data_IF_155299593994
#
_entry.id   IF_155299593994
#
_cell.length_a   1.000
_cell.length_b   1.000
_cell.length_c   1.000
_cell.angle_alpha   90.00
_cell.angle_beta   90.00
_cell.angle_gamma   90.00
#
_symmetry.space_group_name_H-M   'P 1'
#
loop_
_entity.id
_entity.type
_entity.pdbx_description
1 polymer ?
#
# COMPACT_ATOMS: atom_id res chain seq x y z
N UNK A 1 21.96 7.29 -8.51
CA UNK A 1 21.23 6.57 -8.84
C UNK A 1 19.64 7.47 -8.90
N UNK A 2 18.95 7.18 -9.99
CA UNK A 2 17.36 8.60 -9.72
C UNK A 2 16.61 7.13 -8.85
N UNK A 3 16.19 7.39 -7.65
CA UNK A 3 15.20 6.52 -6.66
C UNK A 3 13.96 6.01 -7.27
N UNK A 4 13.12 7.12 -8.18
CA UNK A 4 12.20 6.89 -8.95
C UNK A 4 12.54 5.86 -10.26
N UNK A 5 13.54 5.51 -10.87
CA UNK A 5 14.10 4.36 -11.90
C UNK A 5 14.50 3.84 -10.66
N UNK A 6 14.59 3.54 -9.40
CA UNK A 6 15.00 2.23 -8.92
C UNK A 6 13.70 1.93 -8.86
N UNK A 7 12.86 2.51 -7.86
CA UNK A 7 11.44 1.83 -7.55
C UNK A 7 10.86 1.20 -8.92
N UNK A 8 10.86 2.09 -10.09
CA UNK A 8 10.05 1.52 -11.42
C UNK A 8 10.52 0.05 -11.53
N UNK A 9 11.88 0.22 -11.13
CA UNK A 9 12.91 -1.47 -12.08
C UNK A 9 12.44 -2.49 -10.71
N UNK A 10 11.52 -2.08 -9.62
CA UNK A 10 11.30 -3.12 -8.53
C UNK A 10 9.91 -3.40 -9.15
N UNK A 11 9.19 -2.72 -10.17
CA UNK A 11 8.01 -2.87 -10.61
C UNK A 11 7.85 -3.86 -11.27
N UNK A 12 6.24 -4.61 -10.72
CA UNK A 12 6.23 -5.78 -11.95
C UNK A 12 5.02 -5.68 -12.14
N UNK A 13 3.79 -6.48 -13.09
CA UNK A 13 2.79 -6.29 -13.43
C UNK A 13 1.98 -7.75 -13.45
N UNK A 14 0.77 -8.02 -13.10
CA UNK A 14 -0.25 -9.49 -13.32
C UNK A 14 -1.58 -8.55 -13.78
N UNK A 15 -2.40 -9.52 -14.74
CA UNK A 15 -3.77 -9.27 -15.22
C UNK A 15 -4.43 -10.33 -13.69
N UNK A 16 -5.71 -9.06 -13.28
CA UNK A 16 -6.56 -9.98 -12.25
C UNK A 16 -7.15 -10.60 -13.43
N UNK A 17 -8.22 -11.39 -12.59
CA UNK A 17 -9.41 -11.87 -13.07
C UNK A 17 -10.62 -10.94 -14.68
N UNK A 18 -10.31 -9.94 -14.54
CA UNK A 18 -11.24 -9.28 -15.32
C UNK A 18 -10.32 -8.57 -16.41
N UNK A 19 -8.96 -8.90 -16.25
CA UNK A 19 -8.10 -8.54 -17.35
C UNK A 19 -7.34 -6.97 -16.89
N UNK A 20 -7.55 -6.65 -15.75
CA UNK A 20 -7.03 -5.17 -15.31
C UNK A 20 -5.24 -5.69 -14.80
N UNK A 21 -4.37 -4.40 -15.51
CA UNK A 21 -3.52 -4.65 -15.22
C UNK A 21 -2.70 -4.29 -13.69
N UNK A 22 -2.53 -5.38 -12.98
CA UNK A 22 -2.24 -4.87 -11.38
C UNK A 22 -0.68 -4.22 -11.22
N UNK A 23 -0.18 -3.47 -10.91
CA UNK A 23 1.09 -3.39 -10.51
C UNK A 23 2.14 -3.89 -9.16
N UNK A 24 2.60 -4.41 -9.25
CA UNK A 24 2.98 -4.79 -7.58
C UNK A 24 4.51 -4.29 -7.19
N UNK A 25 4.86 -3.66 -6.32
CA UNK A 25 6.63 -3.98 -5.71
C UNK A 25 7.20 -5.32 -5.03
N UNK A 26 7.82 -5.33 -5.72
CA UNK A 26 8.47 -7.05 -5.47
C UNK A 26 10.57 -6.23 -4.56
N UNK A 27 10.25 -6.41 -3.32
CA UNK A 27 11.17 -5.86 -2.35
C UNK A 27 12.17 -6.64 -2.08
N UNK A 28 11.87 -8.21 -1.90
CA UNK A 28 12.04 -9.47 -1.18
C UNK A 28 13.28 -9.93 -2.56
N UNK A 29 14.13 -10.37 -2.34
CA UNK A 29 15.76 -10.45 -2.83
C UNK A 29 16.89 -11.57 -1.95
N UNK A 30 17.14 -12.27 -3.23
CA UNK A 30 18.65 -12.97 -2.48
C UNK A 30 19.88 -12.20 -3.00
N UNK A 31 20.73 -12.56 -2.90
CA UNK A 31 21.89 -12.28 -3.67
C UNK A 31 22.87 -13.73 -3.91
N UNK A 32 23.14 -13.49 -5.06
CA UNK A 32 24.37 -14.98 -5.83
C UNK A 32 25.89 -14.37 -5.89
N UNK A 33 26.22 -13.31 -4.75
CA UNK A 33 27.35 -12.62 -4.29
C UNK A 33 27.65 -11.17 -4.97
N UNK A 34 27.19 -10.83 -6.29
CA UNK A 34 27.55 -9.49 -6.63
C UNK A 34 26.17 -8.87 -7.39
N UNK A 35 24.93 -9.71 -7.21
CA UNK A 35 23.85 -9.13 -7.91
C UNK A 35 22.56 -9.62 -7.06
N UNK A 36 21.39 -8.92 -6.50
CA UNK A 36 20.23 -9.04 -6.41
C UNK A 36 19.46 -9.47 -7.36
N UNK A 37 18.74 -10.69 -6.97
CA UNK A 37 17.81 -11.35 -7.41
C UNK A 37 16.55 -11.55 -6.55
N UNK A 38 15.31 -10.77 -7.38
CA UNK A 38 13.84 -10.63 -6.78
C UNK A 38 13.96 -12.28 -6.77
N UNK A 39 13.41 -12.99 -5.58
CA UNK A 39 12.69 -13.78 -4.39
C UNK A 39 11.26 -13.33 -3.83
N UNK A 40 10.48 -14.84 -3.85
CA UNK A 40 9.20 -14.56 -3.14
C UNK A 40 9.68 -14.46 -1.36
N UNK A 41 8.63 -13.96 -0.73
CA UNK A 41 8.93 -14.26 0.83
C UNK A 41 8.53 -15.71 0.95
N UNK A 42 9.45 -16.92 1.00
CA UNK A 42 8.52 -18.02 2.00
C UNK A 42 7.29 -18.44 2.47
N UNK A 43 6.30 -18.79 2.60
CA UNK A 43 5.56 -18.61 3.31
C UNK A 43 4.41 -17.54 3.19
N UNK A 44 5.05 -16.35 2.86
CA UNK A 44 4.22 -14.83 3.16
C UNK A 44 3.69 -14.35 1.55
N UNK A 45 4.40 -15.02 0.44
CA UNK A 45 3.88 -14.84 -0.95
C UNK A 45 4.67 -13.62 -1.75
N UNK A 46 4.31 -13.29 -2.88
CA UNK A 46 5.13 -12.38 -3.98
C UNK A 46 5.07 -11.17 -3.85
N UNK A 47 3.80 -9.69 -2.93
CA UNK A 47 4.01 -8.41 -2.85
C UNK A 47 3.04 -8.26 -1.83
N UNK A 48 3.94 -7.11 -0.99
CA UNK A 48 2.25 -7.11 0.36
C UNK A 48 1.79 -5.74 0.06
N UNK A 49 0.96 -5.44 1.04
CA UNK A 49 0.25 -3.83 1.40
C UNK A 49 1.40 -2.57 2.28
N UNK A 50 2.10 -3.90 2.96
CA UNK A 50 2.96 -2.31 3.39
C UNK A 50 4.18 -1.94 2.93
N UNK A 51 4.65 -2.92 1.65
CA UNK A 51 5.66 -1.93 0.85
C UNK A 51 5.35 -1.11 -0.09
N UNK A 52 3.86 -1.72 -0.76
CA UNK A 52 3.40 -0.99 -1.57
C UNK A 52 2.84 0.58 -1.30
N UNK A 53 2.34 0.84 0.39
CA UNK A 53 2.05 2.04 0.48
C UNK A 53 3.11 2.55 0.94
N UNK A 54 4.49 2.67 1.30
CA UNK A 54 5.15 3.11 1.73
C UNK A 54 6.02 3.20 0.61
N UNK A 55 5.84 2.69 -0.47
CA UNK A 55 6.31 3.19 -1.87
C UNK A 55 5.80 4.76 -2.58
N UNK A 56 4.33 4.05 -2.68
CA UNK A 56 3.64 5.34 -2.98
C UNK A 56 3.46 7.07 -1.79
N UNK A 57 3.81 6.83 -0.91
CA UNK A 57 4.25 7.40 -0.10
C UNK A 57 5.68 8.52 -0.43
N UNK A 58 6.63 7.79 -0.80
CA UNK A 58 8.12 7.77 -0.67
C UNK A 58 7.59 8.59 -2.03
N UNK A 59 7.07 8.25 -3.36
CA UNK A 59 7.07 9.08 -4.80
C UNK A 59 5.75 10.00 -4.79
N UNK A 60 4.96 10.53 -3.61
CA UNK A 60 4.62 11.57 -3.31
C UNK A 60 5.19 12.46 -2.87
N UNK A 61 6.09 12.05 -1.98
CA UNK A 61 6.82 13.13 -0.90
C UNK A 61 8.25 13.81 -2.16
N UNK A 62 8.18 12.74 -3.20
CA UNK A 62 9.32 13.20 -4.25
C UNK A 62 8.63 14.02 -4.84
N UNK A 63 7.50 13.70 -5.48
CA UNK A 63 6.19 14.69 -5.96
C UNK A 63 6.32 15.82 -5.64
N UNK A 64 6.03 15.94 -4.43
CA UNK A 64 5.86 17.69 -3.81
C UNK A 64 7.12 18.19 -4.10
N UNK A 65 7.80 17.50 -3.41
CA UNK A 65 9.74 17.79 -3.35
C UNK A 65 10.18 18.61 -4.28
N UNK A 66 9.60 17.41 -5.84
CA UNK A 66 10.88 18.31 -7.17
C UNK A 66 9.74 18.33 -8.13
N UNK A 67 8.62 18.48 -8.27
CA UNK A 67 6.98 18.71 -8.91
C UNK A 67 7.41 17.77 -9.93
N UNK A 68 8.57 16.55 -10.07
CA UNK A 68 8.39 15.90 -11.06
C UNK A 68 7.22 15.20 -11.51
N UNK A 69 6.39 15.00 -12.49
CA UNK A 69 5.48 14.38 -13.11
C UNK A 69 5.79 12.66 -13.06
N UNK A 70 6.94 12.42 -13.45
CA UNK A 70 6.97 11.14 -13.27
C UNK A 70 7.11 10.32 -12.07
N UNK A 71 7.07 10.91 -10.66
CA UNK A 71 6.93 10.29 -9.51
C UNK A 71 5.57 10.23 -9.66
N UNK A 72 4.47 11.23 -9.82
CA UNK A 72 3.58 10.93 -9.63
C UNK A 72 2.70 10.07 -10.78
N UNK A 73 3.33 9.85 -11.57
CA UNK A 73 2.76 9.02 -12.74
C UNK A 73 3.43 7.16 -12.33
N UNK A 74 4.08 6.96 -11.26
CA UNK A 74 4.68 6.25 -11.14
C UNK A 74 3.85 5.49 -9.85
N UNK A 75 3.42 7.01 -8.70
CA UNK A 75 2.51 6.38 -7.83
C UNK A 75 1.02 6.33 -7.95
N UNK A 76 0.99 6.91 -9.28
CA UNK A 76 -0.50 6.23 -9.53
C UNK A 76 -0.89 4.70 -10.18
N UNK A 77 0.44 4.13 -10.09
CA UNK A 77 0.82 2.66 -10.39
C UNK A 77 0.40 2.03 -9.38
N UNK A 78 1.18 2.37 -7.69
CA UNK A 78 0.98 1.22 -6.39
C UNK A 78 -0.27 1.88 -5.94
N UNK A 79 -0.74 3.05 -6.01
CA UNK A 79 -2.31 2.84 -5.36
C UNK A 79 -2.98 1.85 -6.10
N UNK A 80 -3.52 1.22 -7.36
CA UNK A 80 -3.88 0.35 -8.11
C UNK A 80 -3.72 -1.12 -7.33
N UNK A 81 -2.81 -0.97 -6.87
CA UNK A 81 -2.40 -2.26 -6.28
C UNK A 81 -3.08 -2.28 -4.57
N UNK A 82 -2.93 -1.18 -4.15
CA UNK A 82 -4.17 -0.92 -2.52
C UNK A 82 -5.63 -0.88 -2.65
N UNK A 83 -6.00 -0.64 -4.03
CA UNK A 83 -7.27 -0.64 -4.16
C UNK A 83 -7.18 -2.16 -4.53
N UNK A 84 -6.64 -2.86 -5.40
CA UNK A 84 -6.78 -4.32 -5.67
C UNK A 84 -7.25 -5.10 -4.68
N UNK A 85 -5.98 -4.90 -3.46
CA UNK A 85 -5.91 -5.41 -2.19
C UNK A 85 -6.94 -5.35 -1.10
N UNK A 86 -8.25 -4.09 -1.37
CA UNK A 86 -9.14 -3.65 -0.59
C UNK A 86 -10.26 -4.78 -1.18
N UNK A 87 -10.95 -5.13 -0.33
CA UNK A 87 -12.17 -6.29 -0.55
C UNK A 87 -13.52 -5.65 -0.51
N UNK A 88 -14.67 -6.42 -0.88
CA UNK A 88 -15.60 -5.86 -1.11
C UNK A 88 -16.44 -4.91 0.01
N UNK A 89 -15.86 -5.58 1.53
CA UNK A 89 -15.97 -4.85 2.62
C UNK A 89 -15.28 -3.78 3.39
N UNK A 90 -14.17 -3.39 2.78
CA UNK A 90 -13.43 -2.21 3.14
C UNK A 90 -12.38 -2.85 3.71
N UNK A 91 -12.01 -4.15 3.68
CA UNK A 91 -10.84 -4.66 4.42
C UNK A 91 -10.11 -4.85 3.89
N UNK A 92 -8.75 -4.39 4.25
CA UNK A 92 -7.66 -4.47 3.49
C UNK A 92 -6.77 -5.72 3.56
N UNK A 93 -6.91 -6.64 2.13
CA UNK A 93 -5.96 -7.86 2.57
C UNK A 93 -4.49 -7.25 2.22
N UNK A 94 -3.79 -8.42 2.93
CA UNK A 94 -2.06 -8.00 2.85
C UNK A 94 -1.32 -8.77 1.70
N UNK A 95 -1.33 -9.91 1.37
CA UNK A 95 -0.56 -10.41 0.58
C UNK A 95 -1.26 -11.04 -1.02
N UNK A 96 -0.11 -11.37 -2.09
CA UNK A 96 -1.02 -11.83 -3.10
C UNK A 96 -0.17 -13.25 -3.46
N UNK A 97 -0.07 -14.23 -3.27
CA UNK A 97 0.52 -15.45 -3.73
C UNK A 97 1.48 -15.41 -5.15
N UNK A 98 2.25 -16.80 -5.02
CA UNK A 98 2.93 -16.79 -6.62
C UNK A 98 1.48 -16.50 -7.39
N UNK A 99 1.00 -17.42 -7.91
CA UNK A 99 -0.21 -17.38 -8.61
C UNK A 99 -1.09 -15.72 -8.71
N UNK A 100 -0.62 -15.22 -8.03
CA UNK A 100 -1.34 -13.56 -8.13
C UNK A 100 -2.73 -13.35 -7.36
N UNK A 101 -3.45 -14.20 -6.68
CA UNK A 101 -4.12 -14.40 -5.88
C UNK A 101 -4.12 -13.81 -4.51
N UNK A 102 -5.14 -13.11 -4.18
CA UNK A 102 -5.29 -12.27 -3.18
C UNK A 102 -5.20 -13.27 -1.64
N UNK A 103 -4.34 -13.64 -0.58
CA UNK A 103 -4.24 -14.23 0.28
C UNK A 103 -5.56 -13.56 1.50
N UNK A 104 -6.25 -14.72 1.88
CA UNK A 104 -7.13 -14.84 2.51
C UNK A 104 -7.42 -15.51 3.98
N UNK A 105 -6.64 -16.44 4.21
CA UNK A 105 -6.60 -17.42 5.37
C UNK A 105 -6.43 -17.71 5.56
N UNK A 106 -4.94 -17.18 6.81
CA UNK A 106 -3.76 -17.84 7.38
C UNK A 106 -3.32 -16.85 8.72
N UNK A 107 -3.07 -17.62 9.50
CA UNK A 107 -3.14 -17.21 10.88
C UNK A 107 -2.57 -15.85 11.18
N UNK A 108 -1.74 -15.43 10.20
CA UNK A 108 -1.09 -14.09 10.21
C UNK A 108 -1.38 -13.01 9.26
N UNK A 109 -2.26 -13.60 7.63
CA UNK A 109 -2.57 -12.95 6.94
C UNK A 109 -4.36 -13.07 7.20
N UNK A 110 -5.26 -12.03 7.62
CA UNK A 110 -6.88 -12.10 7.42
C UNK A 110 -7.22 -10.75 7.05
N UNK A 111 -8.51 -10.30 6.60
CA UNK A 111 -9.16 -9.07 6.27
C UNK A 111 -8.74 -8.11 6.74
N UNK A 112 -8.40 -6.96 7.19
CA UNK A 112 -8.53 -6.00 7.94
C UNK A 112 -7.27 -5.28 9.51
N UNK A 113 -5.75 -6.47 9.08
CA UNK A 113 -5.44 -6.12 10.15
C UNK A 113 -4.94 -4.81 9.98
N UNK A 114 -4.25 -4.33 11.03
CA UNK A 114 -4.03 -3.19 11.58
C UNK A 114 -2.82 -2.27 10.67
N UNK A 115 -1.81 -2.94 10.77
CA UNK A 115 -0.52 -2.74 10.39
C UNK A 115 -0.50 -2.71 8.74
N UNK A 116 -1.37 -3.44 7.64
CA UNK A 116 -1.38 -3.20 6.31
C UNK A 116 -2.16 -1.97 6.17
N UNK A 117 -3.59 -2.36 7.27
CA UNK A 117 -4.92 -1.21 6.78
C UNK A 117 -4.49 0.32 6.96
N UNK A 118 -3.58 0.24 8.21
CA UNK A 118 -3.09 1.94 8.35
C UNK A 118 -2.18 2.31 7.66
N UNK A 119 -0.82 1.23 7.33
CA UNK A 119 -0.28 1.97 6.12
C UNK A 119 -0.65 2.30 5.08
N UNK A 120 -1.54 1.56 4.27
CA UNK A 120 -2.56 1.74 3.15
C UNK A 120 -3.87 3.24 3.60
N UNK A 121 -3.96 3.30 4.72
CA UNK A 121 -4.40 4.65 5.05
C UNK A 121 -4.07 5.92 4.77
N UNK A 122 -2.60 5.53 5.30
CA UNK A 122 -1.75 6.74 5.02
C UNK A 122 -1.25 7.06 3.80
N UNK A 123 -1.34 5.83 2.75
CA UNK A 123 -1.15 5.93 1.68
C UNK A 123 -2.22 6.97 0.39
N UNK A 124 -3.57 6.28 0.99
CA UNK A 124 -4.46 7.50 0.57
C UNK A 124 -4.95 8.15 1.03
N UNK A 125 -4.58 8.82 2.17
CA UNK A 125 -4.43 10.35 3.11
C UNK A 125 -3.61 11.19 2.22
N UNK A 126 -2.04 10.49 2.26
CA UNK A 126 -1.12 11.56 1.20
C UNK A 126 -1.68 11.53 -0.31
N UNK A 127 -2.03 10.28 -0.91
CA UNK A 127 -2.75 10.63 -2.63
C UNK A 127 -3.69 11.89 -2.49
N UNK A 128 -4.67 12.08 -1.40
CA UNK A 128 -5.57 12.58 -1.25
C UNK A 128 -4.99 14.46 -1.52
N UNK A 129 -3.84 14.10 -0.54
CA UNK A 129 -3.33 15.46 -0.15
C UNK A 129 -2.61 15.96 -1.37
N UNK A 130 -1.83 15.45 -1.88
CA UNK A 130 -1.35 15.68 -3.36
C UNK A 130 -2.39 15.85 -4.26
N UNK A 131 -2.95 15.14 -4.49
CA UNK A 131 -3.63 15.00 -5.48
C UNK A 131 -5.62 16.26 -5.48
N UNK A 132 -6.14 15.87 -4.57
CA UNK A 132 -7.05 16.63 -3.92
C UNK A 132 -8.44 16.22 -4.84
N UNK A 133 -7.97 14.82 -5.23
CA UNK A 133 -9.21 13.84 -5.68
C UNK A 133 -9.67 13.24 -4.21
N UNK A 134 -11.31 13.60 -4.24
CA UNK A 134 -12.07 13.27 -3.19
C UNK A 134 -12.32 11.09 -3.27
N UNK A 135 -11.83 10.47 -4.31
CA UNK A 135 -12.15 9.26 -4.40
C UNK A 135 -10.74 8.43 -3.54
N UNK A 136 -9.58 9.55 -3.11
CA UNK A 136 -8.61 8.84 -2.34
C UNK A 136 -9.05 9.21 -0.70
N UNK A 137 -9.79 10.37 -0.95
CA UNK A 137 -10.32 10.98 0.47
C UNK A 137 -11.41 9.59 1.11
N UNK A 138 -12.43 9.22 0.39
CA UNK A 138 -13.53 8.30 0.59
C UNK A 138 -12.99 7.14 0.73
N UNK A 139 -11.80 6.25 0.30
CA UNK A 139 -11.13 5.12 0.40
C UNK A 139 -10.57 5.05 1.93
N UNK A 140 -9.77 6.20 2.13
CA UNK A 140 -9.26 6.57 3.29
C UNK A 140 -10.19 6.00 4.22
N UNK A 141 -11.27 6.96 4.37
CA UNK A 141 -12.48 7.26 5.69
C UNK A 141 -13.56 5.61 5.84
N UNK A 142 -13.37 5.07 4.33
CA UNK A 142 -14.09 3.75 4.17
C UNK A 142 -13.24 2.46 5.04
N UNK A 143 -12.00 2.62 4.74
CA UNK A 143 -11.04 1.54 4.67
C UNK A 143 -11.46 1.26 6.48
N UNK A 144 -11.68 -0.40 7.15
CA UNK A 144 -12.07 -0.49 8.10
C UNK A 144 -10.43 -1.36 8.60
N UNK A 145 -10.32 -1.11 9.69
CA UNK A 145 -9.32 -2.09 10.72
C UNK A 145 -10.06 -2.97 11.57
N UNK A 146 -10.02 -3.93 11.56
CA UNK A 146 -10.41 -5.07 12.26
C UNK A 146 -10.21 -5.95 13.29
N UNK A 147 -8.78 -5.44 13.89
CA UNK A 147 -7.89 -5.26 14.88
C UNK A 147 -7.60 -4.25 16.28
N UNK A 148 -7.62 -4.72 17.19
CA UNK A 148 -7.47 -3.44 18.14
C UNK A 148 -5.53 -3.25 18.19
N UNK A 149 -5.37 -2.29 18.05
CA UNK A 149 -3.89 -1.85 17.61
C UNK A 149 -2.55 -0.90 19.20
N UNK A 150 -1.52 -0.78 18.93
CA UNK A 150 -0.88 0.16 19.87
C UNK A 150 -0.95 1.08 18.88
N UNK A 151 0.35 1.88 19.95
CA UNK A 151 0.40 3.34 20.09
C UNK A 151 1.23 3.59 18.70
N UNK A 152 2.05 2.31 18.10
CA UNK A 152 2.73 2.66 16.44
C UNK A 152 2.13 2.66 15.72
N UNK A 153 0.69 1.73 15.58
CA UNK A 153 -0.36 2.15 14.73
C UNK A 153 -0.92 3.53 15.12
N UNK A 154 -1.38 3.85 15.97
CA UNK A 154 -2.24 4.95 16.09
C UNK A 154 -1.38 6.25 16.17
N UNK A 155 0.18 6.09 16.00
CA UNK A 155 1.01 7.72 15.34
C UNK A 155 0.53 7.23 13.60
N UNK A 156 1.04 6.38 12.94
CA UNK A 156 0.35 6.04 11.63
C UNK A 156 -0.79 6.83 10.99
N UNK A 157 -1.96 6.68 12.20
CA UNK A 157 -3.41 6.97 11.55
C UNK A 157 -3.22 8.28 12.08
N UNK A 158 -2.84 8.80 13.04
CA UNK A 158 -2.25 10.50 12.93
C UNK A 158 -1.54 11.21 11.86
N UNK A 159 -1.11 10.38 11.74
CA UNK A 159 -0.16 11.00 10.46
C UNK A 159 -0.93 11.14 9.20
N UNK A 160 -1.97 10.11 8.85
CA UNK A 160 -2.63 9.67 7.98
C UNK A 160 -3.71 10.67 7.97
N UNK A 161 -4.34 11.18 9.55
CA UNK A 161 -5.91 11.88 9.31
C UNK A 161 -5.23 13.02 9.49
N UNK A 162 -3.89 14.02 9.75
CA UNK A 162 -3.49 15.36 9.16
C UNK A 162 -3.14 15.68 8.20
N UNK A 163 -2.35 14.68 6.88
CA UNK A 163 -2.85 14.66 5.82
C UNK A 163 -3.94 14.93 4.69
N UNK A 164 -5.05 14.22 5.75
CA UNK A 164 -6.26 14.26 5.00
C UNK A 164 -6.80 15.67 5.42
N UNK A 165 -6.66 16.38 6.01
CA UNK A 165 -7.06 16.95 7.38
C UNK A 165 -8.15 16.86 8.04
N UNK A 166 -8.35 15.53 8.21
CA UNK A 166 -9.33 14.86 9.21
C UNK A 166 -8.90 14.65 10.55
N UNK A 167 -9.43 14.87 11.69
CA UNK A 167 -9.01 14.78 13.01
C UNK A 167 -9.64 13.05 13.36
N UNK A 168 -9.04 12.57 13.71
CA UNK A 168 -9.01 10.92 13.47
C UNK A 168 -9.44 10.93 15.24
N UNK A 169 -10.69 10.28 15.54
CA UNK A 169 -11.13 9.74 16.51
C UNK A 169 -10.85 8.24 16.61
N UNK A 170 -10.26 7.99 17.87
CA UNK A 170 -9.36 6.97 17.62
C UNK A 170 -10.92 5.71 18.37
N UNK A 171 -11.90 6.41 18.94
CA UNK A 171 -12.86 5.29 19.51
C UNK A 171 -13.65 4.91 18.52
N UNK A 172 -13.59 5.38 17.55
CA UNK A 172 -14.68 5.18 16.49
C UNK A 172 -14.06 3.20 15.56
N UNK A 173 -13.10 3.53 15.45
CA UNK A 173 -12.00 2.41 15.22
C UNK A 173 -12.36 1.12 15.98
N UNK A 174 -13.16 1.09 16.73
CA UNK A 174 -12.98 0.04 17.86
C UNK A 174 -15.00 -0.36 17.44
N UNK A 175 -15.07 -0.83 16.31
CA UNK A 175 -16.39 -1.51 16.19
C UNK A 175 -16.70 -3.01 15.36
#
# INVERSE_FOLDING_TARGET
MNILKHLAGLTNYFYDSTNNKIPYIHVYSCTDGKKFHPVDANGEGKARVDDAARACILAFEIYEYTQDKTALETDLKWIKFLDYMTDDNNLMLNFIDEDNNRVTNTQSYYPGGAWWSSRAKHAYAKAFAVTKDDAYLTKYTRLKISEAFDSDIASILLIAGMEANIEEDFQDLYT
#
